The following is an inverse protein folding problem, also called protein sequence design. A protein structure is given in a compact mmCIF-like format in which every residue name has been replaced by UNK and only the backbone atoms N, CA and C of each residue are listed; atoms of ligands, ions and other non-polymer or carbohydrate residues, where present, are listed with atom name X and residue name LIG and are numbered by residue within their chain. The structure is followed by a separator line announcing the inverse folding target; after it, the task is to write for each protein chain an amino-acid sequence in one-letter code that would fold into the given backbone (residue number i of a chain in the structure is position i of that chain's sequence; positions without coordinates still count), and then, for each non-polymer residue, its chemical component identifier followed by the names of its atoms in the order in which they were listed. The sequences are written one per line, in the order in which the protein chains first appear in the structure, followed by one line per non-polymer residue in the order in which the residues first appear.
data_IF_623189236655
#
_entry.id   IF_623189236655
#
_cell.length_a   1.000
_cell.length_b   1.000
_cell.length_c   1.000
_cell.angle_alpha   90.00
_cell.angle_beta   90.00
_cell.angle_gamma   90.00
#
_symmetry.space_group_name_H-M   'P 1'
#
loop_
_entity.id
_entity.type
_entity.pdbx_description
1 polymer ?
#
# COMPACT_ATOMS: atom_id res chain seq x y z
N UNK A 1 -1.67 22.56 4.70
CA UNK A 1 -0.54 22.67 5.43
C UNK A 1 0.67 23.76 5.84
N UNK A 2 0.88 23.90 4.01
CA UNK A 2 2.17 24.43 3.49
C UNK A 2 1.83 25.61 3.22
N UNK A 3 0.75 25.51 2.31
CA UNK A 3 0.20 26.63 1.44
C UNK A 3 -0.37 27.35 2.76
N UNK A 4 -1.02 27.39 3.58
CA UNK A 4 -1.56 27.91 5.05
C UNK A 4 -0.58 28.58 5.53
N UNK A 5 0.31 27.75 5.93
CA UNK A 5 1.56 28.47 6.38
C UNK A 5 2.53 30.00 5.60
N UNK A 6 2.58 29.24 4.36
CA UNK A 6 3.50 29.97 3.29
C UNK A 6 2.86 30.54 2.55
N UNK A 7 1.76 31.76 2.49
CA UNK A 7 1.34 32.55 1.54
C UNK A 7 1.77 32.80 0.24
N UNK A 8 3.14 33.06 0.32
CA UNK A 8 3.71 33.84 -0.62
C UNK A 8 4.56 32.78 -1.20
N UNK A 9 4.49 31.31 -1.10
CA UNK A 9 5.12 30.45 -1.82
C UNK A 9 4.27 29.61 -2.62
N UNK A 10 3.88 29.80 -3.82
CA UNK A 10 3.09 28.73 -4.88
C UNK A 10 3.58 28.03 -5.12
N UNK A 11 2.81 26.68 -4.76
CA UNK A 11 3.17 24.99 -4.35
C UNK A 11 2.22 24.82 -5.68
N UNK A 12 3.09 23.97 -6.61
CA UNK A 12 2.93 23.51 -8.05
C UNK A 12 2.79 21.31 -7.99
N UNK A 13 1.57 20.80 -7.71
CA UNK A 13 1.62 19.38 -8.04
C UNK A 13 2.12 18.70 -9.01
N UNK A 14 3.01 17.83 -9.20
CA UNK A 14 3.77 16.95 -9.95
C UNK A 14 3.52 16.04 -9.69
N UNK A 15 2.93 14.94 -10.64
CA UNK A 15 3.09 13.38 -10.93
C UNK A 15 3.95 12.11 -11.60
N UNK A 16 4.48 11.47 -10.80
CA UNK A 16 5.36 10.49 -11.92
C UNK A 16 4.35 9.28 -11.18
N UNK A 17 4.59 8.66 -12.42
CA UNK A 17 4.04 7.25 -12.46
C UNK A 17 5.52 5.98 -12.10
N UNK A 18 5.71 5.36 -10.84
CA UNK A 18 6.42 4.14 -10.56
C UNK A 18 5.96 2.94 -10.84
N UNK A 19 7.63 2.27 -11.55
CA UNK A 19 7.58 1.00 -12.07
C UNK A 19 6.53 -0.32 -10.93
N UNK A 20 6.26 0.33 -10.02
CA UNK A 20 5.77 -0.74 -8.44
C UNK A 20 4.14 -0.40 -9.07
N UNK A 21 3.92 0.55 -9.77
CA UNK A 21 2.21 0.82 -10.15
C UNK A 21 2.02 0.04 -11.36
N UNK A 22 3.11 -0.71 -11.84
CA UNK A 22 3.21 -1.22 -13.87
C UNK A 22 3.24 -2.26 -13.54
N UNK A 23 3.19 -3.02 -12.16
CA UNK A 23 3.80 -4.70 -11.71
C UNK A 23 2.72 -5.15 -11.13
N UNK A 24 1.59 -5.66 -11.46
CA UNK A 24 0.10 -5.53 -11.02
C UNK A 24 -0.29 -7.34 -11.08
N UNK A 25 0.31 -7.98 -10.98
CA UNK A 25 0.50 -9.82 -11.39
C UNK A 25 1.07 -10.70 -10.69
N UNK A 26 1.96 -9.95 -9.70
CA UNK A 26 3.05 -10.93 -8.78
C UNK A 26 2.91 -10.32 -7.12
N UNK A 27 4.08 -11.52 -6.15
CA UNK A 27 4.35 -9.90 -5.31
C UNK A 27 5.42 -9.24 -5.81
N UNK A 28 5.55 -8.31 -5.17
CA UNK A 28 7.16 -7.38 -4.90
C UNK A 28 8.17 -8.18 -4.51
N UNK A 29 8.33 -8.77 -3.93
CA UNK A 29 9.34 -9.76 -2.53
C UNK A 29 9.85 -10.17 -4.52
N UNK A 30 9.05 -10.95 -5.55
CA UNK A 30 9.62 -11.44 -6.21
C UNK A 30 10.22 -10.91 -7.43
N UNK A 31 10.65 -9.57 -7.23
CA UNK A 31 10.89 -8.67 -8.55
C UNK A 31 12.52 -8.50 -8.15
N UNK A 32 12.75 -8.37 -6.61
CA UNK A 32 14.06 -8.66 -5.75
C UNK A 32 15.41 -9.66 -6.41
N UNK A 33 16.29 -9.80 -7.40
CA UNK A 33 16.90 -10.26 -7.55
C UNK A 33 18.14 -9.34 -8.18
N UNK A 34 18.26 -8.26 -8.63
CA UNK A 34 19.41 -7.50 -9.37
C UNK A 34 19.70 -6.19 -9.13
N UNK A 35 18.56 -5.13 -8.57
CA UNK A 35 18.66 -3.94 -8.35
C UNK A 35 17.54 -3.00 -7.65
N UNK A 36 17.96 -3.63 -5.94
CA UNK A 36 17.12 -3.89 -4.99
C UNK A 36 16.97 -2.26 -4.18
N UNK A 37 16.18 -1.12 -4.51
CA UNK A 37 15.53 -0.37 -3.16
C UNK A 37 14.82 0.49 -4.16
N UNK A 38 13.70 0.81 -4.69
CA UNK A 38 13.39 2.31 -4.95
C UNK A 38 12.16 1.89 -6.04
N UNK A 39 11.62 0.97 -6.16
CA UNK A 39 10.06 0.44 -7.00
C UNK A 39 9.08 1.35 -7.12
N UNK A 40 9.24 2.44 -6.11
CA UNK A 40 8.05 3.08 -5.64
C UNK A 40 8.52 5.06 -5.44
N UNK A 41 9.60 4.84 -5.89
CA UNK A 41 10.55 6.17 -5.28
C UNK A 41 11.45 6.56 -6.38
N UNK A 42 11.76 5.77 -6.84
CA UNK A 42 13.20 5.70 -8.13
C UNK A 42 12.82 7.07 -9.32
N UNK A 43 11.54 7.50 -9.77
CA UNK A 43 11.30 8.76 -10.22
C UNK A 43 11.22 9.68 -9.65
N UNK A 44 11.16 9.50 -8.34
CA UNK A 44 10.96 10.85 -7.50
C UNK A 44 12.29 11.49 -7.06
N UNK A 45 13.19 10.06 -6.58
CA UNK A 45 14.05 10.85 -6.51
C UNK A 45 15.20 11.07 -7.73
N UNK A 46 14.56 10.57 -9.06
CA UNK A 46 15.77 11.04 -10.26
C UNK A 46 14.79 12.63 -10.18
N UNK A 47 13.82 13.35 -10.07
CA UNK A 47 13.37 14.41 -10.42
C UNK A 47 13.62 15.32 -9.40
N UNK A 48 14.13 15.39 -8.08
CA UNK A 48 15.14 16.09 -7.11
C UNK A 48 16.15 15.88 -7.34
N UNK A 49 16.97 15.04 -7.50
CA UNK A 49 18.34 15.04 -8.09
C UNK A 49 19.06 16.13 -9.11
N UNK A 50 18.05 15.89 -10.09
CA UNK A 50 17.46 16.39 -11.05
C UNK A 50 17.36 18.21 -11.39
N UNK A 51 16.71 18.85 -9.73
CA UNK A 51 15.93 19.62 -9.46
C UNK A 51 14.91 20.28 -10.02
N UNK A 52 14.14 19.21 -11.05
CA UNK A 52 13.22 19.50 -11.49
C UNK A 52 11.78 19.39 -10.40
N UNK A 53 12.03 18.85 -9.75
CA UNK A 53 11.21 18.70 -8.40
C UNK A 53 11.93 19.54 -6.79
N UNK A 54 11.14 20.47 -5.98
CA UNK A 54 12.00 20.79 -4.65
C UNK A 54 11.77 19.63 -3.59
N UNK A 55 10.56 18.83 -3.33
CA UNK A 55 10.34 17.56 -2.20
C UNK A 55 9.31 16.92 -3.29
N UNK A 56 9.55 15.50 -2.65
CA UNK A 56 9.00 14.59 -2.80
C UNK A 56 7.85 14.12 -1.41
N UNK A 57 6.21 13.40 -1.67
CA UNK A 57 5.75 12.80 -0.76
C UNK A 57 5.51 12.03 -0.52
N UNK A 58 5.90 10.67 0.00
CA UNK A 58 5.69 9.62 0.12
C UNK A 58 4.82 8.86 1.38
N UNK A 59 4.62 7.74 1.21
CA UNK A 59 4.23 6.67 2.00
C UNK A 59 5.49 6.24 2.61
N UNK A 60 5.83 6.48 3.88
CA UNK A 60 7.08 5.97 4.61
C UNK A 60 7.32 4.50 4.88
N UNK A 61 6.21 4.02 4.62
CA UNK A 61 6.16 2.17 4.28
C UNK A 61 6.86 1.92 3.27
N UNK A 62 6.99 2.49 2.33
CA UNK A 62 7.29 2.70 1.27
C UNK A 62 8.58 3.24 0.61
N UNK A 63 9.29 3.89 1.50
CA UNK A 63 10.64 4.18 1.53
C UNK A 63 11.57 3.43 1.85
N UNK A 64 12.67 2.98 1.02
CA UNK A 64 13.80 2.61 1.25
C UNK A 64 14.43 3.02 2.98
N UNK A 65 15.00 1.95 3.49
CA UNK A 65 15.82 2.40 4.70
C UNK A 65 17.40 3.23 4.68
N UNK A 66 17.69 3.17 2.71
CA UNK A 66 19.11 3.60 2.33
C UNK A 66 18.41 4.80 1.42
N UNK A 67 18.75 6.41 1.46
CA UNK A 67 18.75 6.78 0.76
C UNK A 67 19.59 7.01 0.07
N UNK A 68 19.47 7.56 -1.52
CA UNK A 68 20.58 7.93 -2.00
C UNK A 68 21.36 9.36 -1.61
N UNK A 69 22.16 9.20 -2.16
CA UNK A 69 23.59 10.68 -1.85
C UNK A 69 22.94 11.69 -2.24
N UNK A 70 22.55 12.61 -1.52
CA UNK A 70 22.14 14.00 -2.15
C UNK A 70 20.73 14.06 -2.05
N UNK A 71 20.55 13.18 -1.20
CA UNK A 71 18.36 13.22 -0.47
C UNK A 71 18.56 12.85 0.86
N UNK A 72 17.54 13.49 1.14
CA UNK A 72 17.34 12.76 3.24
C UNK A 72 15.97 13.13 3.04
N UNK A 73 15.60 12.53 4.07
CA UNK A 73 14.01 12.36 5.14
C UNK A 73 14.13 13.73 5.42
N UNK A 74 13.36 14.45 4.90
CA UNK A 74 13.34 15.99 5.27
C UNK A 74 12.44 16.66 6.63
N UNK A 75 11.50 15.32 6.31
CA UNK A 75 10.17 15.97 7.51
C UNK A 75 9.45 14.43 7.68
N UNK A 76 8.75 14.01 8.73
CA UNK A 76 8.09 12.89 9.52
C UNK A 76 6.85 13.85 9.41
N UNK A 77 5.44 13.65 9.00
CA UNK A 77 4.34 14.23 9.28
C UNK A 77 3.46 13.53 10.78
N UNK A 78 2.66 14.25 11.18
CA UNK A 78 1.81 13.52 12.07
C UNK A 78 1.26 11.81 11.70
N UNK A 79 1.31 11.17 12.07
CA UNK A 79 1.24 9.97 12.26
C UNK A 79 -0.42 9.24 12.24
N UNK A 80 -1.07 9.18 11.17
CA UNK A 80 -2.45 8.52 10.76
C UNK A 80 -2.67 6.87 11.63
N UNK A 81 -2.99 6.17 12.03
CA UNK A 81 -3.63 5.15 12.32
C UNK A 81 -2.63 4.20 11.82
N UNK A 82 -1.53 3.16 12.57
CA UNK A 82 -1.07 2.44 12.21
C UNK A 82 -1.37 1.32 11.74
N UNK A 83 -3.04 0.82 12.00
CA UNK A 83 -3.47 -0.34 12.27
C UNK A 83 -3.62 -0.79 10.80
N UNK A 84 -3.32 -2.29 10.68
CA UNK A 84 -4.32 -2.87 9.60
C UNK A 84 -6.27 -3.19 9.97
N UNK A 85 -6.27 -2.60 8.67
CA UNK A 85 -7.79 -2.93 8.55
C UNK A 85 -8.43 -4.11 7.91
N UNK A 86 -9.30 -4.69 8.65
CA UNK A 86 -10.19 -5.87 7.67
C UNK A 86 -11.35 -5.60 7.15
N UNK A 87 -11.44 -5.27 5.67
CA UNK A 87 -12.74 -5.22 4.78
C UNK A 87 -13.50 -6.29 4.40
N UNK A 88 -14.36 -6.56 5.16
CA UNK A 88 -15.46 -8.20 4.87
C UNK A 88 -16.16 -7.68 3.67
N UNK A 89 -16.34 -8.65 2.45
CA UNK A 89 -17.15 -9.00 1.37
C UNK A 89 -18.82 -8.34 2.12
N UNK A 90 -19.30 -7.60 1.77
CA UNK A 90 -20.83 -7.34 1.57
C UNK A 90 -21.61 -8.54 1.69
N UNK A 91 -21.54 -9.58 0.87
CA UNK A 91 -22.27 -10.69 1.17
C UNK A 91 -21.94 -11.59 2.68
N UNK A 92 -20.59 -11.00 3.25
CA UNK A 92 -20.91 -11.42 4.88
C UNK A 92 -21.67 -10.57 5.70
N UNK A 93 -21.05 -9.43 5.40
CA UNK A 93 -21.92 -8.31 6.02
C UNK A 93 -23.39 -8.56 6.42
N UNK A 94 -23.93 -8.96 4.95
CA UNK A 94 -25.31 -9.17 5.43
C UNK A 94 -26.12 -10.46 5.88
N UNK A 95 -25.27 -11.13 6.57
CA UNK A 95 -25.43 -12.16 7.35
C UNK A 95 -24.89 -11.65 8.55
N UNK A 96 -24.53 -10.66 8.84
CA UNK A 96 -24.43 -10.56 10.23
C UNK A 96 -22.79 -10.34 10.34
N UNK A 97 -21.57 -10.87 9.97
CA UNK A 97 -20.80 -11.12 10.05
C UNK A 97 -19.67 -10.20 9.69
N UNK A 98 -19.27 -9.60 10.75
CA UNK A 98 -18.70 -8.18 10.74
C UNK A 98 -17.20 -8.35 10.77
N UNK A 99 -16.16 -9.28 11.50
CA UNK A 99 -14.86 -9.53 12.20
C UNK A 99 -14.03 -10.77 10.68
N UNK A 100 -12.86 -10.80 11.34
CA UNK A 100 -12.18 -12.28 10.30
C UNK A 100 -12.61 -13.37 11.06
N UNK A 101 -12.76 -13.58 12.57
CA UNK A 101 -13.08 -14.59 13.38
C UNK A 101 -14.80 -15.07 13.00
N UNK A 102 -15.44 -14.41 12.72
CA UNK A 102 -16.56 -14.66 12.16
C UNK A 102 -16.77 -15.86 10.39
N UNK A 103 -15.49 -15.34 9.77
CA UNK A 103 -15.42 -15.95 8.97
C UNK A 103 -15.35 -17.83 8.49
N UNK A 104 -16.19 -17.92 7.68
CA UNK A 104 -16.46 -19.63 7.63
C UNK A 104 -15.00 -19.97 7.26
N UNK A 105 -14.40 -21.09 7.64
CA UNK A 105 -13.03 -22.07 7.60
C UNK A 105 -12.96 -21.86 5.89
N UNK A 106 -12.10 -22.09 5.41
CA UNK A 106 -11.36 -22.19 3.70
C UNK A 106 -11.76 -20.72 3.56
N UNK A 107 -12.21 -19.45 3.82
CA UNK A 107 -12.21 -17.91 3.34
C UNK A 107 -11.20 -17.80 3.42
N UNK A 108 -11.28 -16.71 1.55
CA UNK A 108 -10.28 -16.41 1.18
C UNK A 108 -10.06 -14.86 1.26
N UNK A 109 -9.13 -14.31 1.81
CA UNK A 109 -8.21 -13.52 2.01
C UNK A 109 -7.52 -12.67 1.10
N UNK A 110 -7.45 -11.31 0.66
CA UNK A 110 -7.28 -10.84 -0.45
C UNK A 110 -5.76 -9.74 0.22
N UNK A 111 -4.55 -10.08 0.12
CA UNK A 111 -3.68 -9.35 0.60
C UNK A 111 -2.11 -9.73 -0.28
N UNK A 112 -1.29 -8.86 -0.73
CA UNK A 112 -0.17 -9.34 -1.17
C UNK A 112 1.24 -8.65 -0.27
N UNK A 113 0.75 -8.50 0.54
CA UNK A 113 1.91 -8.47 1.75
C UNK A 113 2.20 -9.58 2.33
N UNK A 114 3.34 -9.98 2.30
CA UNK A 114 3.67 -11.08 3.28
C UNK A 114 3.71 -10.72 5.05
N UNK A 115 3.96 -9.69 5.22
CA UNK A 115 3.68 -9.36 6.88
C UNK A 115 2.14 -9.85 7.17
N UNK A 116 1.19 -9.16 6.21
CA UNK A 116 0.00 -9.69 6.19
C UNK A 116 -0.34 -11.01 6.47
N UNK A 117 0.15 -11.70 5.41
CA UNK A 117 0.01 -13.15 4.70
C UNK A 117 0.56 -13.79 6.38
N UNK A 118 1.66 -13.44 6.90
CA UNK A 118 1.96 -14.66 7.93
C UNK A 118 1.41 -14.34 9.33
N UNK A 119 0.91 -13.21 9.34
CA UNK A 119 0.11 -12.83 10.70
C UNK A 119 -1.03 -13.52 10.54
N UNK A 120 -2.24 -13.02 9.66
CA UNK A 120 -3.35 -13.73 9.09
C UNK A 120 -2.82 -15.79 9.08
N UNK A 121 -2.00 -15.79 8.70
CA UNK A 121 -1.67 -17.45 8.73
C UNK A 121 -1.39 -18.05 10.13
N UNK A 122 -0.69 -17.64 10.98
CA UNK A 122 -0.86 -17.52 11.83
C UNK A 122 -2.32 -17.98 12.78
N UNK A 123 -2.74 -16.65 12.63
CA UNK A 123 -3.96 -16.67 13.62
C UNK A 123 -5.19 -17.36 13.04
N UNK A 124 -5.09 -17.76 11.78
CA UNK A 124 -6.30 -17.99 11.24
C UNK A 124 -6.00 -19.65 10.50
N UNK A 125 -5.28 -20.21 10.65
CA UNK A 125 -4.58 -21.50 9.50
C UNK A 125 -5.70 -22.07 9.04
N UNK A 126 -6.70 -22.10 8.66
CA UNK A 126 -7.63 -22.19 7.41
C UNK A 126 -8.13 -21.33 6.40
N UNK A 127 -7.95 -20.30 6.41
CA UNK A 127 -7.92 -19.02 5.45
C UNK A 127 -7.18 -19.32 4.36
N UNK A 128 -7.25 -18.94 3.31
CA UNK A 128 -6.92 -19.46 1.87
C UNK A 128 -6.45 -17.70 1.81
N UNK A 129 -5.26 -17.67 1.23
CA UNK A 129 -4.63 -16.56 1.08
C UNK A 129 -4.55 -16.54 -0.26
N UNK A 130 -4.92 -15.32 -0.83
CA UNK A 130 -4.70 -14.40 -2.72
C UNK A 130 -4.16 -13.45 -2.80
N UNK A 131 -3.61 -13.17 -3.32
CA UNK A 131 -3.04 -12.02 -3.93
C UNK A 131 -3.63 -10.88 -4.46
N UNK A 132 -3.35 -10.04 -4.18
CA UNK A 132 -4.36 -8.62 -4.15
C UNK A 132 -3.67 -7.24 -4.63
N UNK A 133 -3.58 -6.70 -5.60
CA UNK A 133 -2.70 -5.73 -5.86
C UNK A 133 -3.84 -4.68 -6.52
N UNK A 134 -3.13 -3.13 -7.12
CA UNK A 134 -3.97 -2.13 -7.28
C UNK A 134 -4.07 -1.24 -6.64
N UNK A 135 -4.44 -0.15 -6.43
CA UNK A 135 -4.63 1.08 -5.60
C UNK A 135 -5.67 0.42 -4.48
N UNK A 136 -6.31 1.30 -3.65
CA UNK A 136 -7.35 1.38 -2.82
C UNK A 136 -8.37 0.98 -3.77
N UNK A 137 -9.37 1.70 -4.37
CA UNK A 137 -10.08 1.98 -5.16
C UNK A 137 -10.33 0.95 -5.67
N UNK A 138 -9.48 0.11 -6.89
CA UNK A 138 -9.62 -0.80 -7.46
C UNK A 138 -9.52 -2.38 -6.59
N UNK A 139 -8.80 -2.11 -5.50
CA UNK A 139 -9.12 -3.26 -4.51
C UNK A 139 -10.58 -3.71 -3.78
N UNK A 140 -10.84 -2.15 -3.50
CA UNK A 140 -12.29 -2.66 -3.18
C UNK A 140 -13.23 -2.96 -4.09
N UNK A 141 -13.12 -2.31 -5.34
CA UNK A 141 -13.88 -2.67 -6.44
C UNK A 141 -13.56 -4.15 -6.46
N UNK A 142 -12.78 -4.70 -6.62
CA UNK A 142 -12.05 -6.17 -6.64
C UNK A 142 -12.82 -7.08 -5.74
N UNK A 143 -12.78 -6.52 -4.19
CA UNK A 143 -13.86 -6.97 -3.36
C UNK A 143 -15.31 -6.83 -3.94
N UNK A 144 -15.68 -6.19 -3.87
CA UNK A 144 -17.41 -5.70 -4.31
C UNK A 144 -17.95 -6.59 -5.36
N UNK A 145 -17.01 -6.94 -6.79
CA UNK A 145 -17.49 -7.55 -7.97
C UNK A 145 -17.06 -8.81 -8.07
N UNK A 146 -16.12 -9.10 -6.75
CA UNK A 146 -15.47 -10.66 -7.60
C UNK A 146 -16.31 -11.71 -6.64
N UNK A 147 -16.36 -12.53 -6.38
CA UNK A 147 -16.44 -13.74 -5.44
C UNK A 147 -15.32 -14.44 -4.68
N UNK A 148 -14.26 -13.82 -5.69
CA UNK A 148 -12.71 -13.75 -5.45
C UNK A 148 -12.10 -14.04 -3.49
N UNK A 149 -13.20 -13.23 -3.26
CA UNK A 149 -12.39 -13.07 -1.56
C UNK A 149 -13.37 -12.39 -1.17
N UNK A 150 -13.28 -13.36 0.44
CA UNK A 150 -14.15 -13.08 1.43
C UNK A 150 -13.63 -11.74 2.23
N UNK A 151 -12.30 -11.20 2.27
CA UNK A 151 -12.19 -9.92 3.07
C UNK A 151 -11.09 -9.79 2.30
N UNK A 152 -10.40 -8.59 2.34
CA UNK A 152 -9.11 -7.77 1.83
C UNK A 152 -8.53 -6.94 3.57
N UNK A 153 -7.06 -7.84 3.09
CA UNK A 153 -6.92 -6.20 4.44
C UNK A 153 -5.82 -5.01 4.22
N UNK A 154 -6.13 -3.80 4.69
CA UNK A 154 -5.82 -2.71 4.12
C UNK A 154 -5.34 -1.40 5.22
N UNK A 155 -4.21 -0.85 5.01
CA UNK A 155 -4.18 0.00 5.78
C UNK A 155 -5.35 0.82 6.17
N UNK A 156 -5.40 1.35 7.76
CA UNK A 156 -6.65 1.79 8.37
C UNK A 156 -6.32 3.16 8.02
#
# INVERSE_FOLDING_TARGET
MLESRFSDINFVVGQEDTVGDQVLDRHLSDLGTSTTSGLFTKSLEEALLAKTASFAVHSLKDMPTTLPDGLVLAAITKRESPEDAAIIHPKHKAKGLKTLKELPKGSVIGTSSLRREALVRSQFPSFKIKTLRGNIQTRLAKLDKADDYDAIIVAA
#
